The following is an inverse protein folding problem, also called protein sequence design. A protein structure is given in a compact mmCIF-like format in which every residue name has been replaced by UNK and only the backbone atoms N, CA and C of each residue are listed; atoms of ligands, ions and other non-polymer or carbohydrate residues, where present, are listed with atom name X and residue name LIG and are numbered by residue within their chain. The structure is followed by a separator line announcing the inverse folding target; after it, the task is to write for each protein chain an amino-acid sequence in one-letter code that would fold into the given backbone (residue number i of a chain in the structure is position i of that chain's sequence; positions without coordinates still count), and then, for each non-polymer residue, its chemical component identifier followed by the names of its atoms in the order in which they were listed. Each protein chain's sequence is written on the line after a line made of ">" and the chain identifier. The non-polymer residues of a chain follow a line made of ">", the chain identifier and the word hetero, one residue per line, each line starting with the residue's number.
data_IF_035180039751
#
_entry.id   IF_035180039751
#
_cell.length_a   1.000
_cell.length_b   1.000
_cell.length_c   1.000
_cell.angle_alpha   90.00
_cell.angle_beta   90.00
_cell.angle_gamma   90.00
#
_symmetry.space_group_name_H-M   'P 1'
#
loop_
_entity.id
_entity.type
_entity.pdbx_description
1 polymer ?
#
# COMPACT_ATOMS: atom_id res chain seq x y z
N UNK A 1 -2.83 11.23 -28.91
CA UNK A 1 -4.26 10.32 -28.94
C UNK A 1 -4.05 9.19 -27.63
N UNK A 2 -3.34 8.41 -27.46
CA UNK A 2 -2.92 7.58 -25.93
C UNK A 2 -3.02 8.07 -25.20
N UNK A 3 -2.37 9.70 -25.24
CA UNK A 3 -1.73 10.00 -23.46
C UNK A 3 -2.69 10.99 -22.75
N UNK A 4 -4.02 11.36 -24.27
CA UNK A 4 -4.76 12.46 -23.27
C UNK A 4 -6.06 10.94 -22.86
N UNK A 5 -6.23 9.90 -23.60
CA UNK A 5 -6.97 9.19 -22.97
C UNK A 5 -6.24 8.34 -21.84
N UNK A 6 -5.30 8.73 -21.48
CA UNK A 6 -4.92 8.17 -20.29
C UNK A 6 -5.07 8.91 -18.85
N UNK A 7 -4.51 10.32 -19.60
CA UNK A 7 -5.02 11.25 -18.88
C UNK A 7 -6.24 11.46 -18.10
N UNK A 8 -7.50 11.48 -18.94
CA UNK A 8 -8.78 11.24 -18.51
C UNK A 8 -9.17 10.05 -17.68
N UNK A 9 -8.70 9.13 -17.95
CA UNK A 9 -9.09 7.41 -17.51
C UNK A 9 -8.40 7.80 -16.26
N UNK A 10 -6.98 8.05 -16.11
CA UNK A 10 -6.79 8.36 -14.33
C UNK A 10 -7.06 9.27 -13.50
N UNK A 11 -7.52 10.62 -14.07
CA UNK A 11 -8.25 11.79 -13.19
C UNK A 11 -9.83 10.88 -12.82
N UNK A 12 -10.28 10.10 -13.36
CA UNK A 12 -11.47 9.49 -13.27
C UNK A 12 -11.44 8.33 -12.56
N UNK A 13 -10.51 7.50 -12.48
CA UNK A 13 -10.31 6.40 -11.27
C UNK A 13 -9.31 6.97 -9.88
N UNK A 14 -9.12 8.05 -10.29
CA UNK A 14 -9.12 9.09 -8.74
C UNK A 14 -10.07 9.86 -8.06
N UNK A 15 -11.18 10.36 -9.42
CA UNK A 15 -12.59 10.95 -8.51
C UNK A 15 -12.66 9.65 -8.17
N UNK A 16 -13.54 8.19 -8.68
CA UNK A 16 -13.84 7.37 -8.08
C UNK A 16 -13.21 6.96 -6.47
N UNK A 17 -12.10 6.73 -6.79
CA UNK A 17 -11.38 6.34 -5.31
C UNK A 17 -11.96 6.98 -4.19
N UNK A 18 -11.39 8.70 -4.21
CA UNK A 18 -12.02 9.64 -3.62
C UNK A 18 -13.47 9.43 -3.12
N UNK A 19 -14.74 9.04 -4.24
CA UNK A 19 -15.66 9.02 -4.07
C UNK A 19 -15.90 7.81 -2.89
N UNK A 20 -15.53 6.49 -2.91
CA UNK A 20 -15.21 5.22 -2.76
C UNK A 20 -15.14 5.22 -1.32
N UNK A 21 -13.68 6.40 -1.06
CA UNK A 21 -13.79 6.48 0.52
C UNK A 21 -14.21 7.07 1.36
N UNK A 22 -14.75 8.38 0.65
CA UNK A 22 -16.07 9.07 1.26
C UNK A 22 -17.16 8.09 2.14
N UNK A 23 -17.41 7.39 0.92
CA UNK A 23 -18.69 6.48 1.10
C UNK A 23 -18.31 4.96 1.99
N UNK A 24 -17.33 4.47 2.04
CA UNK A 24 -16.76 3.79 3.33
C UNK A 24 -16.98 4.26 4.95
N UNK A 25 -16.54 5.38 4.83
CA UNK A 25 -16.47 6.29 6.06
C UNK A 25 -17.87 6.61 6.90
N UNK A 26 -18.87 6.15 6.24
CA UNK A 26 -20.45 5.95 6.73
C UNK A 26 -20.09 5.29 8.18
N UNK A 27 -19.80 3.80 8.16
CA UNK A 27 -19.83 2.84 8.91
C UNK A 27 -18.77 3.26 10.08
N UNK A 28 -19.01 1.77 11.07
CA UNK A 28 -18.35 1.85 12.06
C UNK A 28 -16.71 1.50 12.18
N UNK A 29 -15.94 2.42 11.64
CA UNK A 29 -14.57 2.68 11.29
C UNK A 29 -14.05 1.54 12.14
N UNK A 30 -13.99 1.38 13.17
CA UNK A 30 -12.89 -0.09 13.96
C UNK A 30 -13.36 -1.00 13.30
N UNK A 31 -14.66 -1.48 12.59
CA UNK A 31 -15.18 -2.56 11.97
C UNK A 31 -14.72 -2.78 10.78
N UNK A 32 -14.33 -1.59 9.79
CA UNK A 32 -14.02 -1.62 8.77
C UNK A 32 -12.71 -1.90 8.26
N UNK A 33 -12.15 -1.21 9.16
CA UNK A 33 -10.40 -1.03 9.03
C UNK A 33 -10.01 -2.40 9.64
N UNK A 34 -10.83 -3.09 10.85
CA UNK A 34 -10.45 -4.79 10.75
C UNK A 34 -10.59 -5.39 10.06
N UNK A 35 -11.78 -5.58 9.01
CA UNK A 35 -12.14 -6.14 8.26
C UNK A 35 -11.43 -6.09 7.19
N UNK A 36 -11.00 -4.62 6.77
CA UNK A 36 -10.00 -4.54 5.73
C UNK A 36 -8.85 -5.05 5.59
N UNK A 37 -8.20 -5.01 6.92
CA UNK A 37 -6.46 -5.80 7.63
C UNK A 37 -6.55 -6.63 6.96
N UNK A 38 -7.73 -7.78 7.72
CA UNK A 38 -8.01 -9.03 7.41
C UNK A 38 -8.00 -9.63 6.14
N UNK A 39 -8.90 -8.80 5.32
CA UNK A 39 -9.12 -8.90 3.88
C UNK A 39 -7.91 -8.87 3.16
N UNK A 40 -7.04 -7.94 3.32
CA UNK A 40 -5.79 -7.46 2.98
C UNK A 40 -4.83 -8.46 3.11
N UNK A 41 -5.22 -9.47 4.45
CA UNK A 41 -3.64 -10.18 4.80
C UNK A 41 -3.86 -11.27 4.17
N UNK A 42 -5.14 -11.82 4.34
CA UNK A 42 -5.76 -12.94 3.02
C UNK A 42 -5.92 -12.74 1.58
N UNK A 43 -5.77 -11.96 0.97
CA UNK A 43 -5.15 -11.30 -0.16
C UNK A 43 -4.04 -11.53 -0.40
N UNK A 44 -3.22 -11.34 0.56
CA UNK A 44 -1.65 -11.26 -0.11
C UNK A 44 -1.47 -12.72 0.36
N UNK A 45 -1.58 -13.43 1.27
CA UNK A 45 -1.38 -15.17 1.55
C UNK A 45 -1.89 -15.44 0.17
N UNK A 46 -3.26 -15.45 -0.14
CA UNK A 46 -3.96 -15.51 -1.38
C UNK A 46 -2.95 -15.80 -3.03
N UNK A 47 -2.47 -14.33 -2.99
CA UNK A 47 -1.39 -14.23 -4.21
C UNK A 47 -0.01 -14.26 -4.15
N UNK A 48 0.63 -14.60 -2.76
CA UNK A 48 1.71 -15.82 -2.72
C UNK A 48 1.44 -16.85 -3.41
N UNK A 49 0.60 -17.88 -2.69
CA UNK A 49 0.27 -19.22 -3.16
C UNK A 49 0.21 -19.04 -4.94
N UNK A 50 -0.49 -18.74 -5.22
CA UNK A 50 -0.72 -18.25 -6.53
C UNK A 50 0.50 -17.45 -7.28
N UNK A 51 1.53 -16.84 -6.63
CA UNK A 51 3.15 -16.96 -6.89
C UNK A 51 3.56 -17.97 -7.11
N UNK A 52 3.49 -19.34 -6.04
CA UNK A 52 4.18 -20.64 -6.14
C UNK A 52 3.80 -21.55 -6.84
N UNK A 53 2.32 -21.39 -7.55
CA UNK A 53 1.82 -22.32 -8.36
C UNK A 53 2.02 -22.07 -9.63
N UNK A 54 2.14 -20.11 -10.07
CA UNK A 54 1.92 -20.09 -11.62
C UNK A 54 3.61 -19.85 -12.14
N UNK A 55 4.46 -19.84 -11.58
CA UNK A 55 5.73 -19.34 -11.25
C UNK A 55 6.16 -18.11 -12.11
N UNK A 56 5.10 -17.15 -11.98
CA UNK A 56 4.77 -15.75 -12.42
C UNK A 56 5.85 -14.85 -12.72
N UNK A 57 6.23 -14.25 -13.71
CA UNK A 57 7.67 -13.49 -13.93
C UNK A 57 7.21 -12.41 -13.24
N UNK A 58 9.06 -12.12 -12.88
CA UNK A 58 8.95 -11.18 -11.30
C UNK A 58 8.60 -9.54 -11.58
N UNK A 59 8.51 -9.08 -12.65
CA UNK A 59 7.73 -7.70 -13.32
C UNK A 59 5.98 -7.90 -12.69
N UNK A 60 5.43 -8.87 -12.56
CA UNK A 60 4.07 -9.03 -12.27
C UNK A 60 3.96 -9.33 -10.68
N UNK A 61 5.06 -9.98 -10.13
CA UNK A 61 5.39 -9.95 -9.07
C UNK A 61 5.09 -8.69 -8.05
N UNK A 62 5.49 -7.46 -8.46
CA UNK A 62 5.55 -6.48 -7.72
C UNK A 62 4.01 -5.85 -8.20
N UNK A 63 3.28 -6.27 -8.94
CA UNK A 63 1.99 -5.42 -9.23
C UNK A 63 0.94 -6.20 -8.45
N UNK A 64 1.16 -7.28 -7.77
CA UNK A 64 0.30 -8.43 -7.17
C UNK A 64 0.15 -7.67 -5.37
N UNK A 65 1.29 -7.54 -4.72
CA UNK A 65 1.12 -6.77 -3.57
C UNK A 65 0.87 -5.20 -3.86
N UNK A 66 1.00 -4.32 -4.46
CA UNK A 66 0.37 -3.06 -4.72
C UNK A 66 -0.92 -3.40 -4.75
N UNK A 67 -1.82 -4.42 -5.36
CA UNK A 67 -3.23 -4.29 -5.84
C UNK A 67 -3.68 -4.68 -4.04
N UNK A 68 -2.88 -5.91 -3.13
CA UNK A 68 -3.28 -5.94 -1.95
C UNK A 68 -2.96 -4.39 -0.86
N UNK A 69 -2.17 -3.64 -0.95
CA UNK A 69 -1.68 -2.52 -0.47
C UNK A 69 -3.46 -1.49 -0.82
N UNK A 70 -3.47 -1.34 -2.28
CA UNK A 70 -4.75 -0.34 -2.33
C UNK A 70 -5.92 -0.49 -1.65
N UNK A 71 -6.36 -2.08 -1.16
CA UNK A 71 -7.40 -2.49 -0.09
C UNK A 71 -7.16 -2.30 1.20
N UNK A 72 -6.08 -2.32 1.27
CA UNK A 72 -6.08 -1.33 3.25
C UNK A 72 -5.80 0.47 2.74
N UNK A 73 -5.59 0.41 2.12
CA UNK A 73 -5.16 2.16 1.74
C UNK A 73 -6.28 2.69 1.66
N UNK A 74 -7.67 2.03 0.84
CA UNK A 74 -9.03 2.46 0.87
C UNK A 74 -9.63 2.82 2.51
N UNK A 75 -9.35 2.13 3.62
CA UNK A 75 -9.96 2.15 4.52
C UNK A 75 -9.02 2.91 5.17
N UNK A 76 -8.00 3.19 4.99
CA UNK A 76 -7.12 3.90 6.13
C UNK A 76 -7.32 5.28 6.63
N UNK A 77 -7.73 5.81 7.52
CA UNK A 77 -7.80 7.05 8.07
C UNK A 77 -7.71 7.52 9.40
N UNK A 78 -6.58 7.24 9.68
CA UNK A 78 -5.00 7.39 10.71
C UNK A 78 -4.66 8.52 10.39
N UNK A 79 -3.45 9.41 11.71
CA UNK A 79 -2.93 10.42 11.10
C UNK A 79 -1.93 10.01 10.43
N UNK A 80 -1.39 11.21 9.10
CA UNK A 80 -0.56 11.40 7.36
C UNK A 80 0.51 12.28 7.89
N UNK A 81 0.76 12.43 9.49
CA UNK A 81 1.97 13.33 10.13
C UNK A 81 2.80 12.46 10.03
N UNK A 82 4.56 12.39 9.92
CA UNK A 82 5.72 11.63 9.94
C UNK A 82 6.52 12.47 10.90
N UNK A 83 6.96 11.66 11.62
CA UNK A 83 7.84 12.41 12.73
C UNK A 83 9.19 12.49 11.52
N UNK A 84 10.01 13.62 11.98
CA UNK A 84 11.76 13.94 11.49
C UNK A 84 12.15 12.60 12.38
N UNK A 85 13.31 11.87 11.88
CA UNK A 85 14.27 11.58 13.18
C UNK A 85 14.92 12.49 13.48
N UNK A 86 15.64 13.25 14.89
CA UNK A 86 16.64 13.97 15.62
C UNK A 86 18.06 14.76 14.80
N UNK A 87 18.48 13.56 14.00
CA UNK A 87 19.59 14.12 13.56
C UNK A 87 19.65 14.72 12.39
N UNK A 88 18.45 14.46 11.72
CA UNK A 88 17.81 15.03 10.23
C UNK A 88 17.13 16.13 10.36
N UNK A 89 16.34 16.74 11.86
CA UNK A 89 15.76 17.43 12.12
C UNK A 89 16.56 18.99 11.92
N UNK A 90 17.63 18.75 12.47
CA UNK A 90 18.67 20.07 12.30
C UNK A 90 19.21 20.78 10.74
N UNK A 91 18.74 19.82 9.98
CA UNK A 91 18.96 20.44 8.52
C UNK A 91 17.62 20.63 7.88
N UNK A 92 16.34 20.57 8.72
CA UNK A 92 15.14 20.54 7.70
C UNK A 92 14.60 21.70 8.35
N UNK A 93 14.59 21.54 9.77
CA UNK A 93 14.04 22.82 11.03
C UNK A 93 12.18 22.24 11.11
N UNK A 94 12.02 21.57 10.84
CA UNK A 94 10.60 21.08 11.19
C UNK A 94 10.53 19.92 11.84
N UNK A 95 9.75 19.55 13.16
CA UNK A 95 9.60 18.24 13.50
C UNK A 95 8.87 17.07 13.09
N UNK A 96 7.67 17.60 12.78
CA UNK A 96 6.57 17.23 12.30
C UNK A 96 6.36 17.34 10.77
N UNK A 97 5.95 16.85 10.29
CA UNK A 97 5.61 17.12 8.33
C UNK A 97 4.43 16.42 8.16
N UNK A 98 3.24 17.01 7.81
CA UNK A 98 2.02 16.28 7.39
C UNK A 98 2.09 16.44 5.17
N UNK A 99 2.39 14.94 5.20
CA UNK A 99 2.22 14.68 3.84
C UNK A 99 0.89 14.27 3.02
N UNK A 100 0.19 14.42 3.44
CA UNK A 100 -1.47 14.51 2.90
C UNK A 100 -1.60 12.94 2.42
N UNK A 101 -2.34 12.88 0.85
CA UNK A 101 -2.08 12.47 0.22
C UNK A 101 -1.00 11.29 -0.33
N UNK A 102 0.38 12.25 0.42
CA UNK A 102 1.52 11.21 -0.10
C UNK A 102 2.08 10.77 0.62
N UNK A 103 0.85 10.54 1.95
CA UNK A 103 1.58 9.60 3.25
C UNK A 103 0.77 8.17 2.37
N UNK A 104 -0.39 8.38 2.09
CA UNK A 104 -1.15 6.91 1.06
C UNK A 104 0.14 6.31 0.35
N UNK A 105 0.57 6.96 -0.42
CA UNK A 105 1.41 6.86 -1.46
C UNK A 105 2.56 5.74 -1.08
N UNK A 106 3.14 6.71 -0.23
CA UNK A 106 4.38 5.84 1.30
C UNK A 106 4.21 4.96 1.61
N UNK A 107 3.01 4.10 2.10
CA UNK A 107 2.28 3.53 2.61
C UNK A 107 2.20 1.80 2.00
N UNK A 108 1.56 2.15 0.67
CA UNK A 108 1.78 1.60 -0.49
C UNK A 108 3.09 0.84 -0.49
N UNK A 109 4.11 1.87 -1.04
CA UNK A 109 5.47 1.56 -1.77
C UNK A 109 6.63 0.77 -0.36
N UNK A 110 5.92 1.07 0.93
CA UNK A 110 6.17 0.32 1.81
C UNK A 110 5.88 -1.05 1.95
N UNK A 111 4.63 -1.01 1.93
CA UNK A 111 4.05 -2.60 1.69
C UNK A 111 4.81 -3.22 0.37
N UNK A 112 4.85 -2.86 -0.31
CA UNK A 112 5.44 -3.43 -1.98
C UNK A 112 7.08 -3.67 -1.67
N UNK A 113 7.68 -3.23 -0.35
CA UNK A 113 8.79 -2.86 -0.43
C UNK A 113 8.96 -4.28 0.75
N UNK A 114 8.50 -4.24 1.46
CA UNK A 114 8.09 -5.47 2.38
C UNK A 114 8.07 -6.60 2.33
N UNK A 115 7.28 -6.81 0.84
CA UNK A 115 7.00 -8.09 0.63
C UNK A 115 8.28 -8.21 -0.64
N UNK A 116 8.35 -7.35 -1.05
CA UNK A 116 9.57 -7.80 -2.04
C UNK A 116 11.05 -8.02 -1.40
N UNK A 117 11.21 -7.42 -0.27
CA UNK A 117 12.53 -7.67 0.53
C UNK A 117 12.25 -8.72 1.09
N UNK A 118 11.83 -9.34 1.43
CA UNK A 118 11.58 -10.71 1.93
C UNK A 118 11.63 -12.23 1.12
N UNK A 119 11.09 -11.21 0.11
CA UNK A 119 11.34 -12.38 -1.35
C UNK A 119 12.88 -12.76 -2.02
N UNK A 120 13.44 -11.42 -1.89
CA UNK A 120 15.00 -11.47 -1.86
C UNK A 120 15.82 -11.97 -0.89
N UNK A 121 15.52 -11.73 0.27
CA UNK A 121 16.19 -12.46 1.80
C UNK A 121 15.78 -13.77 1.31
N UNK A 122 14.96 -14.36 0.98
CA UNK A 122 14.96 -15.52 0.98
C UNK A 122 16.38 -16.76 0.44
N UNK A 123 16.05 -17.95 1.00
CA UNK A 123 17.32 -19.06 -0.36
C UNK A 123 18.24 -19.67 1.06
N UNK A 124 17.95 -19.50 1.79
CA UNK A 124 18.71 -20.03 3.56
C UNK A 124 17.06 -20.34 4.58
N UNK A 125 17.53 -22.26 4.61
CA UNK A 125 15.96 -22.30 5.38
C UNK A 125 16.03 -21.48 6.69
N UNK A 126 14.75 -21.54 6.53
CA UNK A 126 14.61 -20.94 8.18
C UNK A 126 14.61 -19.62 8.60
N UNK A 127 15.46 -18.58 7.62
CA UNK A 127 15.77 -17.49 7.36
C UNK A 127 14.23 -16.23 7.14
N UNK A 128 13.49 -16.44 6.35
CA UNK A 128 12.12 -15.74 5.95
C UNK A 128 10.88 -16.07 7.60
N UNK A 129 11.50 -17.20 8.07
CA UNK A 129 9.94 -17.22 9.71
C UNK A 129 10.49 -16.71 10.70
N UNK A 130 12.15 -16.41 10.94
CA UNK A 130 13.67 -16.39 12.24
C UNK A 130 13.09 -14.75 12.49
#
# INVERSE_FOLDING_TARGET
>A
MWSVVLGFTSLWIIHIYMYTEKAFLKQRKWLVEYNAALASIYFMILLGFVDDVLDIPSRVKLVLPSMAALLLLMVYVGHRTIIIPKPIVSYVGFEILDLGRFYKLYMGLLAVFCTSSVNIHAGINGLEVG
#
